data_IF_303641702237
#
_entry.id   IF_303641702237
#
_cell.length_a   1.000
_cell.length_b   1.000
_cell.length_c   1.000
_cell.angle_alpha   90.00
_cell.angle_beta   90.00
_cell.angle_gamma   90.00
#
_symmetry.space_group_name_H-M   'P 1'
#
loop_
_entity.id
_entity.type
_entity.pdbx_description
1 polymer ?
#
# COMPACT_ATOMS: atom_id res chain seq x y z
N UNK A 1 6.65 -18.32 -42.84
CA UNK A 1 7.56 -18.76 -41.86
C UNK A 1 8.28 -17.75 -40.83
N UNK A 2 7.44 -17.42 -39.83
CA UNK A 2 8.40 -16.21 -39.02
C UNK A 2 7.71 -16.69 -37.78
N UNK A 3 8.52 -17.25 -36.76
CA UNK A 3 8.61 -17.41 -35.35
C UNK A 3 8.46 -16.03 -34.83
N UNK A 4 7.39 -16.10 -34.12
CA UNK A 4 6.82 -15.72 -32.69
C UNK A 4 7.93 -15.06 -31.61
N UNK A 5 8.00 -13.62 -31.11
CA UNK A 5 8.69 -12.61 -30.24
C UNK A 5 8.00 -12.74 -29.25
N UNK A 6 8.18 -13.47 -28.06
CA UNK A 6 6.94 -13.37 -26.97
C UNK A 6 8.25 -12.01 -26.49
N UNK A 7 7.35 -10.91 -25.79
CA UNK A 7 7.75 -9.75 -25.10
C UNK A 7 7.46 -10.25 -23.80
N UNK A 8 8.63 -10.67 -23.03
CA UNK A 8 8.66 -11.08 -21.52
C UNK A 8 9.60 -10.72 -20.46
N UNK A 9 10.42 -10.27 -21.15
CA UNK A 9 12.31 -9.97 -19.91
C UNK A 9 12.72 -8.82 -19.90
N UNK A 10 12.43 -7.64 -19.01
CA UNK A 10 13.03 -6.63 -18.58
C UNK A 10 14.48 -6.66 -19.11
N UNK A 11 14.80 -6.01 -20.14
CA UNK A 11 16.29 -6.03 -20.37
C UNK A 11 17.12 -5.08 -19.44
N UNK A 12 18.12 -5.96 -18.95
CA UNK A 12 19.51 -5.81 -17.88
C UNK A 12 20.07 -5.12 -19.02
N UNK A 13 20.97 -4.01 -18.33
CA UNK A 13 21.47 -2.97 -19.46
C UNK A 13 23.13 -4.11 -19.64
N UNK A 14 23.45 -3.46 -20.53
CA UNK A 14 24.60 -4.48 -21.40
C UNK A 14 25.73 -3.60 -20.85
N UNK A 15 27.23 -4.30 -20.36
CA UNK A 15 28.64 -4.00 -19.95
C UNK A 15 28.71 -2.57 -20.24
N UNK A 16 29.55 -1.53 -19.54
CA UNK A 16 29.29 -0.83 -18.81
C UNK A 16 29.72 -0.60 -17.94
N UNK A 17 31.17 -0.77 -17.34
CA UNK A 17 31.67 -1.03 -16.47
C UNK A 17 30.59 -0.94 -14.73
N UNK A 18 30.45 -2.60 -14.52
CA UNK A 18 29.72 -2.31 -13.20
C UNK A 18 29.81 -1.46 -12.53
N UNK A 19 28.64 -0.83 -11.75
CA UNK A 19 29.47 0.42 -10.71
C UNK A 19 29.82 0.08 -9.57
N UNK A 20 31.08 0.44 -9.25
CA UNK A 20 31.79 -0.07 -8.05
C UNK A 20 31.71 0.27 -7.00
N UNK A 21 31.04 -0.78 -6.03
CA UNK A 21 30.30 0.16 -4.76
C UNK A 21 31.28 0.37 -3.82
N UNK A 22 30.98 1.11 -3.24
CA UNK A 22 31.74 1.73 -2.01
C UNK A 22 32.04 1.11 -0.92
N UNK A 23 32.99 1.52 -0.50
CA UNK A 23 33.30 0.73 0.40
C UNK A 23 32.77 0.39 1.77
N UNK A 24 31.48 1.23 1.78
CA UNK A 24 30.84 1.40 2.53
C UNK A 24 29.42 0.00 2.37
N UNK A 25 28.86 -0.07 0.84
CA UNK A 25 28.00 -0.67 0.76
C UNK A 25 28.65 -2.33 0.45
N UNK A 26 30.39 -2.61 -0.22
CA UNK A 26 30.82 -3.81 -0.01
C UNK A 26 30.80 -4.45 1.72
N UNK A 27 31.42 -3.55 2.50
CA UNK A 27 31.02 -3.82 4.33
C UNK A 27 30.16 -4.22 4.63
N UNK A 28 28.62 -3.71 4.48
CA UNK A 28 27.62 -4.41 4.42
C UNK A 28 26.80 -5.46 3.66
N UNK A 29 27.61 -5.68 2.70
CA UNK A 29 27.53 -7.00 1.60
C UNK A 29 27.89 -8.08 2.49
N UNK A 30 29.39 -7.84 3.05
CA UNK A 30 30.03 -8.55 3.68
C UNK A 30 29.56 -9.23 5.07
N UNK A 31 28.62 -8.49 6.03
CA UNK A 31 28.16 -8.84 7.01
C UNK A 31 26.55 -8.88 6.58
N UNK A 32 25.96 -9.29 5.68
CA UNK A 32 24.95 -9.62 5.09
C UNK A 32 25.15 -11.07 4.69
N UNK A 33 26.10 -11.14 4.15
CA UNK A 33 26.98 -12.77 4.04
C UNK A 33 27.08 -13.84 4.76
N UNK A 34 27.83 -12.91 5.48
CA UNK A 34 27.97 -13.30 7.05
C UNK A 34 27.09 -13.87 7.81
N UNK A 35 25.99 -13.14 8.42
CA UNK A 35 25.23 -13.45 8.92
C UNK A 35 23.75 -15.05 8.08
N UNK A 36 23.89 -15.05 6.74
CA UNK A 36 23.12 -15.64 6.15
C UNK A 36 21.96 -15.11 5.65
N UNK A 37 21.99 -13.66 5.51
CA UNK A 37 20.49 -13.17 5.48
C UNK A 37 20.37 -13.31 4.02
N UNK A 38 18.97 -12.91 3.46
CA UNK A 38 18.60 -13.17 1.95
C UNK A 38 18.55 -11.45 1.63
N UNK A 39 19.41 -11.09 0.64
CA UNK A 39 19.30 -9.47 0.35
C UNK A 39 19.67 -9.37 -1.19
N UNK A 40 19.47 -7.90 -1.38
CA UNK A 40 19.45 -7.41 -3.31
C UNK A 40 20.02 -6.38 -2.68
N UNK A 41 21.19 -5.95 -3.55
CA UNK A 41 21.33 -4.41 -3.69
C UNK A 41 21.23 -4.09 -4.81
N UNK A 42 20.74 -2.63 -5.26
CA UNK A 42 20.33 -2.36 -6.05
C UNK A 42 20.94 -0.84 -6.18
N UNK A 43 21.82 -0.85 -7.25
CA UNK A 43 22.80 0.54 -7.73
C UNK A 43 21.43 1.24 -8.47
N UNK A 44 21.67 2.49 -8.57
CA UNK A 44 20.81 3.61 -9.09
C UNK A 44 21.53 4.66 -9.60
N UNK A 45 21.50 5.59 -10.66
CA UNK A 45 22.16 6.23 -11.34
C UNK A 45 21.80 8.03 -10.66
N UNK A 46 20.29 7.76 -10.15
CA UNK A 46 19.65 8.86 -9.04
C UNK A 46 19.27 8.72 -7.91
N UNK A 47 19.49 9.30 -6.88
CA UNK A 47 19.44 8.78 -5.62
C UNK A 47 17.81 8.98 -4.95
N UNK A 48 17.04 8.57 -4.19
CA UNK A 48 16.07 8.44 -3.85
C UNK A 48 15.67 9.39 -2.78
N UNK A 49 14.90 10.69 -2.90
CA UNK A 49 14.92 11.66 -1.60
C UNK A 49 13.92 10.94 -0.77
N UNK A 50 12.71 10.26 -0.97
CA UNK A 50 12.08 9.93 -0.03
C UNK A 50 11.40 8.82 -0.19
N UNK A 51 10.62 7.79 0.68
CA UNK A 51 10.06 6.36 0.80
C UNK A 51 8.71 6.36 -0.26
N UNK A 52 8.11 7.72 -0.41
CA UNK A 52 7.70 7.77 -2.11
C UNK A 52 8.09 7.36 -3.04
N UNK A 53 9.09 8.25 -3.44
CA UNK A 53 10.08 8.29 -4.58
C UNK A 53 11.05 6.62 -4.35
N UNK A 54 11.05 6.14 -3.10
CA UNK A 54 12.01 4.75 -3.46
C UNK A 54 10.41 3.55 -3.87
N UNK A 55 9.35 4.11 -3.54
CA UNK A 55 8.26 3.10 -3.61
C UNK A 55 7.80 2.53 -4.72
N UNK A 56 7.90 4.29 -5.02
CA UNK A 56 7.39 4.34 -6.58
C UNK A 56 8.52 3.72 -7.82
N UNK A 57 9.87 4.07 -7.73
CA UNK A 57 10.71 3.86 -8.44
C UNK A 57 11.23 2.22 -8.49
N UNK A 58 10.69 1.35 -7.21
CA UNK A 58 11.24 -0.01 -7.43
C UNK A 58 9.76 -0.85 -7.32
N UNK A 59 8.47 -0.14 -7.65
CA UNK A 59 7.35 -0.70 -7.92
C UNK A 59 6.51 -1.31 -6.24
N UNK A 60 7.31 -0.78 -5.33
CA UNK A 60 7.08 -1.94 -4.25
C UNK A 60 5.81 -1.00 -3.40
N UNK A 61 5.11 -1.20 -2.50
CA UNK A 61 3.97 -0.79 -1.65
C UNK A 61 4.95 0.63 -0.67
N UNK A 62 4.54 1.13 -0.15
CA UNK A 62 4.78 2.43 0.55
C UNK A 62 5.18 1.94 1.87
N UNK A 63 4.71 1.15 2.54
CA UNK A 63 4.83 0.28 3.54
C UNK A 63 6.36 -0.92 3.37
N UNK A 64 6.50 -1.10 2.26
CA UNK A 64 7.95 -1.98 2.29
C UNK A 64 9.20 -1.06 2.35
N UNK A 65 8.99 0.30 2.00
CA UNK A 65 10.13 1.32 2.39
C UNK A 65 10.47 1.35 3.97
N UNK A 66 11.69 1.18 3.96
CA UNK A 66 12.09 0.86 5.62
C UNK A 66 12.89 2.49 5.88
N UNK A 67 12.56 3.62 5.74
CA UNK A 67 13.00 4.72 6.02
C UNK A 67 13.58 4.70 7.79
N UNK A 68 15.40 4.60 8.22
CA UNK A 68 15.71 5.10 8.96
C UNK A 68 16.04 6.38 9.47
N UNK A 69 15.36 6.44 10.68
CA UNK A 69 15.34 7.95 11.28
C UNK A 69 16.36 8.15 12.31
N UNK A 70 17.11 9.45 12.59
CA UNK A 70 17.70 9.29 13.92
C UNK A 70 16.74 10.35 14.80
N UNK A 71 16.58 9.72 15.83
CA UNK A 71 15.80 10.36 16.78
C UNK A 71 16.72 10.67 18.32
N UNK A 72 16.51 11.72 19.33
CA UNK A 72 17.08 11.62 20.63
C UNK A 72 15.95 11.62 21.32
N UNK A 73 15.75 10.01 22.30
CA UNK A 73 15.43 10.78 24.04
C UNK A 73 15.89 10.81 24.97
N UNK A 74 15.27 11.64 25.28
CA UNK A 74 16.16 12.36 26.64
C UNK A 74 17.63 12.86 26.57
N UNK A 75 17.81 13.31 25.29
CA UNK A 75 19.54 13.41 24.50
C UNK A 75 20.52 12.49 24.38
N UNK A 76 19.62 11.19 24.38
CA UNK A 76 20.49 10.04 23.68
C UNK A 76 19.53 9.61 22.72
N UNK A 77 21.08 9.06 21.31
CA UNK A 77 20.65 8.86 20.13
C UNK A 77 20.17 7.48 19.94
N UNK A 78 19.52 6.94 19.19
CA UNK A 78 18.62 5.80 18.57
C UNK A 78 18.39 6.07 17.24
N UNK A 79 18.15 4.91 16.40
CA UNK A 79 17.85 4.67 15.28
C UNK A 79 16.41 4.27 15.05
N UNK A 80 15.64 4.69 14.49
CA UNK A 80 14.19 4.34 14.44
C UNK A 80 14.20 3.88 13.05
N UNK A 81 13.78 2.64 12.57
CA UNK A 81 13.19 2.17 11.33
C UNK A 81 11.95 2.10 11.16
N UNK A 82 11.19 2.70 10.74
CA UNK A 82 10.02 2.45 10.28
C UNK A 82 9.52 2.17 9.21
N UNK A 83 7.76 1.44 8.97
CA UNK A 83 7.46 0.93 7.80
C UNK A 83 6.97 2.83 6.85
N UNK A 84 7.32 3.07 5.90
CA UNK A 84 7.27 3.57 5.23
C UNK A 84 5.71 4.29 5.16
N UNK A 85 4.75 3.25 5.17
CA UNK A 85 3.06 3.26 5.01
C UNK A 85 3.17 3.81 6.32
N UNK A 86 3.22 4.06 7.56
CA UNK A 86 3.13 5.01 8.60
C UNK A 86 3.43 6.37 8.40
N UNK A 87 3.76 7.12 6.94
CA UNK A 87 3.71 8.55 6.80
C UNK A 87 4.81 9.45 8.22
N UNK A 88 4.31 10.43 8.50
CA UNK A 88 5.25 11.07 9.38
C UNK A 88 5.29 10.52 11.05
N UNK A 89 6.13 9.96 11.55
CA UNK A 89 6.41 9.53 12.90
C UNK A 89 5.72 10.36 13.91
N UNK A 90 4.92 9.53 14.43
CA UNK A 90 4.84 10.60 15.85
C UNK A 90 5.45 10.28 17.23
N UNK A 91 5.83 11.49 17.35
CA UNK A 91 6.84 11.91 18.50
C UNK A 91 6.32 11.45 19.65
N UNK A 92 5.19 11.62 20.26
CA UNK A 92 4.45 11.44 21.53
C UNK A 92 4.52 9.45 21.77
N UNK A 93 4.04 9.09 20.60
CA UNK A 93 4.04 7.57 20.78
C UNK A 93 5.28 7.27 20.75
N UNK A 94 6.78 7.47 20.15
CA UNK A 94 7.87 7.01 20.41
C UNK A 94 8.05 7.27 21.53
N UNK A 95 8.17 8.24 22.25
CA UNK A 95 8.20 8.76 23.85
C UNK A 95 7.45 7.36 24.38
N UNK A 96 6.68 6.92 24.10
CA UNK A 96 5.45 6.09 25.26
C UNK A 96 5.95 4.79 25.10
N UNK A 97 6.36 4.33 23.63
CA UNK A 97 7.24 3.26 23.58
C UNK A 97 9.03 3.03 24.15
N UNK A 98 9.31 3.81 24.29
CA UNK A 98 10.62 4.21 24.55
C UNK A 98 10.60 3.99 26.14
N UNK A 99 9.16 4.65 26.64
CA UNK A 99 9.11 4.56 28.08
C UNK A 99 10.00 6.08 28.95
N UNK A 100 9.95 7.06 28.17
CA UNK A 100 10.90 8.17 28.34
C UNK A 100 9.66 9.84 27.94
N UNK A 101 10.42 10.54 28.85
CA UNK A 101 9.77 11.84 28.76
C UNK A 101 9.52 12.70 27.54
N UNK A 102 10.67 12.54 26.59
CA UNK A 102 10.51 13.01 25.44
C UNK A 102 11.42 12.51 24.23
N UNK A 103 10.91 12.68 23.51
CA UNK A 103 11.73 12.22 21.84
C UNK A 103 11.54 13.79 21.25
N UNK A 104 12.78 13.65 20.51
CA UNK A 104 12.56 14.69 19.06
C UNK A 104 13.79 13.77 17.96
N UNK A 105 13.07 14.56 16.82
CA UNK A 105 14.31 13.89 15.66
C UNK A 105 15.29 14.78 15.67
N UNK A 106 16.63 14.00 15.02
CA UNK A 106 17.44 14.67 15.25
C UNK A 106 17.78 15.65 14.00
N UNK A 107 18.58 16.54 14.30
CA UNK A 107 19.11 17.91 12.79
C UNK A 107 19.79 16.52 12.12
N UNK A 108 20.08 17.22 10.92
CA UNK A 108 21.07 16.62 9.68
C UNK A 108 22.06 16.56 10.18
N UNK A 109 22.81 17.67 10.71
CA UNK A 109 23.71 18.02 11.68
C UNK A 109 24.13 16.61 12.89
N UNK A 110 22.93 16.60 13.68
CA UNK A 110 23.17 15.75 14.64
C UNK A 110 23.02 14.20 14.21
N UNK A 111 22.83 13.98 13.01
CA UNK A 111 22.12 12.67 12.76
C UNK A 111 23.87 12.10 12.00
N UNK A 112 24.27 13.24 11.29
CA UNK A 112 25.37 13.01 10.83
C UNK A 112 27.02 12.16 11.77
N UNK A 113 26.73 13.48 13.02
CA UNK A 113 28.09 13.29 13.56
C UNK A 113 27.65 12.02 14.56
N UNK A 114 26.32 11.45 14.73
CA UNK A 114 26.55 10.20 15.55
C UNK A 114 26.26 8.70 14.76
N UNK A 115 26.10 8.93 13.41
CA UNK A 115 25.93 7.61 12.57
C UNK A 115 27.11 7.66 11.70
N UNK A 116 27.70 9.05 11.37
CA UNK A 116 28.40 9.23 9.85
C UNK A 116 27.70 9.06 8.58
N UNK A 117 26.51 9.13 8.40
CA UNK A 117 25.67 8.91 7.61
C UNK A 117 24.55 10.45 7.18
N UNK A 118 24.80 10.98 5.76
CA UNK A 118 24.06 11.89 5.78
C UNK A 118 22.45 11.61 5.51
N UNK A 119 21.40 12.36 6.20
CA UNK A 119 20.17 12.03 6.09
C UNK A 119 19.29 11.76 4.60
N UNK A 120 18.56 10.55 4.95
CA UNK A 120 18.06 9.87 3.26
C UNK A 120 19.16 9.07 3.13
N UNK A 121 19.93 8.91 3.68
CA UNK A 121 20.95 7.53 2.92
C UNK A 121 21.53 6.00 4.27
N UNK A 122 21.26 6.85 4.96
CA UNK A 122 21.36 6.30 6.34
C UNK A 122 21.16 4.37 6.33
N UNK A 123 21.90 3.51 6.31
CA UNK A 123 21.88 2.32 6.14
C UNK A 123 21.00 1.89 7.21
N UNK A 124 20.03 0.52 6.97
CA UNK A 124 19.47 -0.26 7.52
C UNK A 124 20.03 -1.01 8.81
N UNK A 125 20.83 -1.35 8.25
CA UNK A 125 21.61 -2.39 8.77
C UNK A 125 22.98 -2.45 8.67
N UNK A 126 24.33 -2.88 9.66
CA UNK A 126 24.09 -2.52 11.67
C UNK A 126 24.67 -0.70 11.34
N UNK A 127 23.40 -0.75 12.51
CA UNK A 127 23.89 0.27 13.72
C UNK A 127 24.62 0.40 14.65
N UNK A 128 25.88 0.93 15.25
CA UNK A 128 25.85 1.56 16.51
C UNK A 128 25.15 1.36 17.52
N UNK A 129 24.09 2.24 17.47
CA UNK A 129 22.75 2.77 17.87
C UNK A 129 21.91 2.09 18.63
N UNK A 130 21.44 2.29 19.49
CA UNK A 130 19.73 1.38 19.49
C UNK A 130 18.73 2.01 18.76
N UNK A 131 18.62 0.65 18.36
CA UNK A 131 17.28 0.69 17.21
C UNK A 131 16.13 0.56 17.75
N UNK A 132 15.22 1.30 17.36
CA UNK A 132 13.43 0.72 17.24
C UNK A 132 13.31 -0.05 15.84
N UNK A 133 12.38 -0.80 15.77
CA UNK A 133 11.77 -1.80 14.60
C UNK A 133 10.15 -1.59 14.32
N UNK A 134 9.92 -1.05 13.40
CA UNK A 134 8.53 -1.06 13.02
C UNK A 134 8.27 -2.36 12.58
N UNK A 135 7.21 -3.19 13.77
CA UNK A 135 6.66 -4.63 13.53
C UNK A 135 5.33 -4.44 11.98
N UNK A 136 5.31 -3.28 11.75
CA UNK A 136 4.35 -3.70 9.89
C UNK A 136 5.19 -4.10 9.17
N UNK A 137 6.71 -3.80 9.21
CA UNK A 137 7.78 -4.12 8.17
C UNK A 137 7.99 -5.79 8.34
N UNK A 138 7.56 -6.31 9.05
CA UNK A 138 7.42 -8.18 9.36
C UNK A 138 6.48 -8.68 8.60
N UNK A 139 5.59 -7.70 7.77
CA UNK A 139 4.17 -8.52 6.67
C UNK A 139 4.99 -8.60 5.88
N UNK A 140 5.94 -8.11 5.20
CA UNK A 140 6.89 -7.97 3.91
C UNK A 140 7.69 -9.12 3.85
N UNK A 141 7.72 -9.86 2.41
CA UNK A 141 8.98 -10.38 2.50
C UNK A 141 10.25 -10.16 1.99
N UNK A 142 10.25 -8.81 1.66
CA UNK A 142 11.36 -7.84 1.41
C UNK A 142 11.08 -6.24 1.57
N UNK A 143 11.80 -5.72 2.77
CA UNK A 143 11.92 -4.74 2.73
C UNK A 143 13.04 -3.54 2.10
N UNK A 144 12.91 -2.57 2.22
CA UNK A 144 13.95 -1.33 1.03
C UNK A 144 14.38 -0.17 2.05
N UNK A 145 15.72 -0.19 1.94
CA UNK A 145 16.24 0.79 2.51
C UNK A 145 17.46 1.39 2.30
N UNK A 146 18.28 2.46 2.72
CA UNK A 146 19.61 2.74 2.13
C UNK A 146 20.84 1.58 3.03
N UNK A 147 22.01 2.02 2.24
CA UNK A 147 22.86 1.15 2.31
C UNK A 147 24.24 2.24 3.43
N UNK A 148 23.95 3.04 3.02
CA UNK A 148 25.02 4.40 3.69
C UNK A 148 25.60 5.10 2.78
N UNK A 149 24.95 4.73 1.06
CA UNK A 149 25.28 4.94 -0.29
C UNK A 149 24.10 5.51 -0.57
N UNK A 150 23.96 7.43 -1.31
CA UNK A 150 23.01 7.44 -1.66
C UNK A 150 22.10 6.77 -3.33
N UNK A 151 23.28 6.42 -3.92
CA UNK A 151 22.99 5.01 -4.86
C UNK A 151 23.08 4.17 -4.91
N UNK A 152 22.62 3.79 -4.10
CA UNK A 152 22.71 2.15 -3.49
C UNK A 152 21.38 1.75 -2.30
N UNK A 153 20.58 0.93 -2.84
CA UNK A 153 19.23 0.72 -2.17
C UNK A 153 19.68 -1.28 -1.76
N UNK A 154 19.46 -1.22 -0.29
CA UNK A 154 19.25 -2.33 -0.14
C UNK A 154 17.74 -3.23 0.24
N UNK A 155 17.54 -4.59 -0.47
CA UNK A 155 16.45 -5.22 -0.10
C UNK A 155 16.88 -6.11 0.51
N UNK A 156 16.11 -6.38 1.67
CA UNK A 156 16.35 -7.81 3.07
C UNK A 156 15.57 -8.24 3.32
N UNK A 157 15.19 -9.20 4.02
CA UNK A 157 14.22 -10.05 4.78
C UNK A 157 14.03 -9.35 6.14
N UNK A 158 12.93 -8.86 6.13
CA UNK A 158 12.31 -7.50 7.39
C UNK A 158 13.55 -8.64 8.70
N UNK A 159 13.25 -9.83 8.75
CA UNK A 159 13.82 -10.89 10.35
C UNK A 159 15.24 -10.15 10.03
N UNK A 160 15.99 -9.69 9.71
CA UNK A 160 17.59 -8.98 8.96
C UNK A 160 17.68 -7.96 10.18
N UNK A 161 16.14 -7.12 9.99
CA UNK A 161 16.35 -6.04 10.90
C UNK A 161 16.88 -6.43 11.91
N UNK A 162 15.52 -7.40 12.61
CA UNK A 162 16.09 -7.70 14.54
C UNK A 162 16.93 -8.25 14.56
N UNK A 163 17.41 -9.14 13.93
CA UNK A 163 18.73 -10.13 14.21
C UNK A 163 20.30 -9.09 14.28
N UNK A 164 20.20 -8.61 13.28
CA UNK A 164 21.66 -7.56 13.20
C UNK A 164 21.43 -6.49 13.37
N UNK A 165 20.33 -5.65 14.18
CA UNK A 165 20.71 -4.47 14.73
C UNK A 165 20.52 -4.63 16.32
N UNK A 166 20.87 -3.69 17.14
CA UNK A 166 20.22 -3.81 18.88
C UNK A 166 18.91 -3.27 18.73
N UNK A 167 18.22 -3.88 18.55
CA UNK A 167 16.80 -3.56 18.55
C UNK A 167 16.48 -3.32 20.13
N UNK A 168 15.63 -2.28 20.97
CA UNK A 168 15.74 -2.41 21.97
C UNK A 168 13.86 -1.87 22.44
N UNK A 169 13.50 -1.54 21.28
CA UNK A 169 12.25 -1.60 21.49
C UNK A 169 11.64 -2.28 19.99
N UNK A 170 9.99 -2.23 19.87
CA UNK A 170 9.27 -2.27 18.81
C UNK A 170 8.50 -1.44 18.84
N UNK A 171 8.32 -1.18 17.33
CA UNK A 171 7.42 -0.15 17.45
C UNK A 171 5.95 -0.70 16.53
N UNK A 172 5.24 -1.21 17.38
CA UNK A 172 3.63 -1.91 17.52
C UNK A 172 2.81 -1.80 16.15
N UNK A 173 2.65 -2.62 15.02
CA UNK A 173 1.93 -2.47 14.18
C UNK A 173 0.39 -1.98 15.17
N UNK A 174 -0.02 -0.98 13.86
CA UNK A 174 -1.08 -0.18 14.16
C UNK A 174 -2.25 -1.09 14.01
N UNK A 175 -2.80 -1.50 15.90
CA UNK A 175 -4.42 -1.88 15.92
C UNK A 175 -5.05 -1.17 15.21
N UNK A 176 -5.49 -1.02 14.07
CA UNK A 176 -6.27 -0.65 13.44
C UNK A 176 -6.78 -1.32 12.59
N UNK A 177 -7.39 -2.53 12.24
CA UNK A 177 -7.91 -3.36 11.49
C UNK A 177 -8.60 -4.53 11.91
N UNK A 178 -9.74 -4.54 12.46
CA UNK A 178 -10.57 -5.84 13.13
C UNK A 178 -9.94 -7.37 13.02
N UNK A 179 -9.79 -7.99 13.41
CA UNK A 179 -9.12 -9.09 13.72
C UNK A 179 -9.63 -9.74 11.76
N UNK A 180 -8.51 -10.10 11.29
CA UNK A 180 -8.70 -9.78 9.74
C UNK A 180 -9.64 -11.17 9.41
N UNK A 181 -10.19 -12.03 9.73
CA UNK A 181 -11.20 -12.03 9.67
C UNK A 181 -12.51 -11.86 9.70
N UNK A 182 -13.19 -10.65 10.20
CA UNK A 182 -14.17 -9.94 10.25
C UNK A 182 -13.99 -8.56 9.39
N UNK A 183 -13.48 -8.08 9.17
CA UNK A 183 -13.41 -6.52 8.35
C UNK A 183 -13.51 -5.66 9.15
N UNK A 184 -13.62 -4.54 8.61
CA UNK A 184 -14.00 -2.92 9.28
C UNK A 184 -15.51 -2.61 9.19
N UNK A 185 -16.34 -2.00 9.64
CA UNK A 185 -17.87 -1.73 9.56
C UNK A 185 -17.06 0.00 8.80
N UNK A 186 -18.41 0.42 7.78
CA UNK A 186 -18.04 1.31 6.69
C UNK A 186 -17.74 2.59 7.95
N UNK A 187 -17.82 2.85 8.97
CA UNK A 187 -17.51 4.00 9.60
C UNK A 187 -16.26 4.35 10.03
N UNK A 188 -15.66 2.92 10.50
CA UNK A 188 -14.21 2.45 10.81
C UNK A 188 -13.52 2.54 9.72
N UNK A 189 -13.62 2.47 8.61
CA UNK A 189 -13.42 2.23 7.07
C UNK A 189 -12.72 3.63 6.83
N UNK A 190 -14.12 4.54 7.14
CA UNK A 190 -13.78 5.95 6.78
C UNK A 190 -12.71 6.90 7.59
N UNK A 191 -12.59 6.53 9.20
CA UNK A 191 -11.63 6.82 9.60
C UNK A 191 -10.45 6.73 9.64
N UNK A 192 -10.11 5.55 8.88
CA UNK A 192 -8.65 4.80 8.17
C UNK A 192 -8.06 6.22 7.25
N UNK A 193 -6.54 6.38 7.00
CA UNK A 193 -5.99 7.38 6.25
C UNK A 193 -5.55 7.92 6.98
N UNK A 194 -4.60 9.08 6.24
CA UNK A 194 -4.59 10.27 6.90
C UNK A 194 -5.52 11.26 6.68
N UNK A 195 -5.64 12.30 7.04
CA UNK A 195 -6.74 13.57 6.42
C UNK A 195 -6.38 14.00 5.52
N UNK A 196 -5.22 14.51 4.47
CA UNK A 196 -5.42 14.13 3.00
C UNK A 196 -6.22 13.15 2.45
N UNK A 197 -5.80 11.84 2.59
CA UNK A 197 -6.96 10.82 2.38
C UNK A 197 -8.15 11.11 2.57
N UNK A 198 -8.80 11.41 3.85
CA UNK A 198 -10.03 11.86 4.42
C UNK A 198 -10.51 12.86 3.52
N UNK A 199 -9.75 14.09 3.23
CA UNK A 199 -10.31 15.09 2.65
C UNK A 199 -10.41 15.50 1.24
N UNK A 200 -9.50 14.10 -0.18
CA UNK A 200 -9.91 13.50 -0.97
C UNK A 200 -11.05 12.67 -0.97
N UNK A 201 -11.34 11.62 -0.23
CA UNK A 201 -12.50 11.36 -0.02
C UNK A 201 -13.89 11.81 0.13
N UNK A 202 -13.64 12.97 0.70
CA UNK A 202 -14.71 13.71 1.08
C UNK A 202 -15.06 15.12 -0.11
N UNK A 203 -13.93 14.94 -1.04
CA UNK A 203 -14.21 15.45 -2.30
C UNK A 203 -15.01 14.74 -3.22
N UNK A 204 -14.43 13.27 -3.48
CA UNK A 204 -15.35 12.11 -4.29
C UNK A 204 -16.71 12.09 -3.84
N UNK A 205 -17.02 12.36 -2.10
CA UNK A 205 -18.26 11.47 -2.11
C UNK A 205 -19.35 12.80 -1.90
N UNK A 206 -19.18 14.30 -2.15
CA UNK A 206 -19.73 15.41 -2.38
C UNK A 206 -20.22 15.50 -3.76
N UNK A 207 -19.62 15.13 -4.70
CA UNK A 207 -19.74 14.96 -6.36
C UNK A 207 -20.77 13.53 -6.95
N UNK A 208 -20.12 12.38 -6.06
CA UNK A 208 -20.73 11.34 -6.36
C UNK A 208 -22.12 10.99 -5.84
N UNK A 209 -23.36 10.41 -6.72
CA UNK A 209 -24.54 10.46 -6.57
C UNK A 209 -25.04 9.61 -6.87
N UNK A 210 -25.61 7.66 -6.51
CA UNK A 210 -25.81 7.07 -7.54
C UNK A 210 -27.12 7.45 -8.49
N UNK A 211 -27.43 6.54 -9.40
CA UNK A 211 -29.36 7.38 -10.36
C UNK A 211 -30.21 6.28 -9.60
N UNK A 212 -31.34 7.36 -9.84
CA UNK A 212 -32.67 6.65 -8.93
C UNK A 212 -32.94 5.08 -9.65
N UNK A 213 -32.40 5.03 -10.91
CA UNK A 213 -32.62 3.87 -11.60
C UNK A 213 -31.73 2.81 -10.79
N UNK A 214 -30.62 3.00 -10.42
CA UNK A 214 -29.70 1.85 -9.56
C UNK A 214 -30.44 2.35 -8.21
N UNK A 215 -30.65 2.90 -7.19
CA UNK A 215 -31.83 3.08 -6.26
C UNK A 215 -32.98 2.23 -6.31
N UNK A 216 -33.59 2.29 -7.67
CA UNK A 216 -34.93 1.58 -7.47
C UNK A 216 -34.59 0.07 -7.53
N UNK A 217 -33.40 -0.21 -8.16
CA UNK A 217 -32.80 -1.51 -8.54
C UNK A 217 -32.49 -2.48 -7.33
N UNK A 218 -31.73 -1.39 -6.61
CA UNK A 218 -31.19 -2.24 -5.42
C UNK A 218 -32.50 -2.80 -4.42
N UNK A 219 -33.45 -1.37 -4.16
CA UNK A 219 -34.74 -1.51 -3.67
C UNK A 219 -35.54 -2.85 -4.15
N UNK A 220 -35.86 -2.89 -4.75
CA UNK A 220 -36.59 -3.91 -5.60
C UNK A 220 -35.81 -5.36 -5.45
N UNK A 221 -34.50 -5.39 -4.99
CA UNK A 221 -33.77 -6.77 -4.73
C UNK A 221 -34.70 -7.37 -3.73
N UNK A 222 -34.22 -8.56 -3.26
CA UNK A 222 -35.09 -9.77 -2.38
C UNK A 222 -33.45 -9.42 -0.92
N UNK A 223 -33.14 -10.39 -0.79
CA UNK A 223 -32.13 -10.23 0.34
C UNK A 223 -30.45 -10.08 -0.74
N UNK A 224 -30.11 -8.84 -0.33
CA UNK A 224 -28.67 -8.73 -0.58
C UNK A 224 -27.78 -9.45 0.20
N UNK A 225 -26.59 -9.98 -0.23
CA UNK A 225 -25.50 -10.51 -0.66
C UNK A 225 -24.43 -9.65 0.76
N UNK A 226 -24.69 -10.22 1.77
CA UNK A 226 -22.97 -9.68 2.41
C UNK A 226 -21.87 -9.07 1.88
N UNK A 227 -21.43 -8.06 1.81
CA UNK A 227 -20.08 -7.86 0.85
C UNK A 227 -19.05 -7.46 1.61
N UNK A 228 -17.96 -8.31 1.32
CA UNK A 228 -16.24 -8.09 1.23
C UNK A 228 -16.12 -6.64 0.89
N UNK A 229 -15.23 -6.26 1.23
CA UNK A 229 -15.05 -4.51 0.09
C UNK A 229 -13.34 -4.41 0.55
N UNK A 230 -12.20 -5.33 -0.29
CA UNK A 230 -10.98 -4.71 -0.03
C UNK A 230 -10.63 -3.37 -0.42
N UNK A 231 -10.73 -2.18 0.43
CA UNK A 231 -10.78 -0.74 -0.03
C UNK A 231 -8.95 -0.40 0.56
N UNK A 232 -8.88 0.75 0.16
CA UNK A 232 -7.72 1.68 0.89
C UNK A 232 -8.05 3.28 1.00
N UNK A 233 -8.73 3.69 1.82
CA UNK A 233 -8.73 5.03 1.71
C UNK A 233 -8.05 6.13 0.61
N UNK A 234 -6.71 5.87 0.47
CA UNK A 234 -5.57 6.70 -0.13
C UNK A 234 -5.67 6.28 -1.46
N UNK A 235 -6.48 5.31 -1.74
CA UNK A 235 -6.59 4.65 -3.35
C UNK A 235 -7.74 5.65 -3.85
N UNK A 236 -7.26 6.74 -5.12
CA UNK A 236 -8.62 7.17 -6.00
C UNK A 236 -9.49 6.26 -6.52
N UNK A 237 -9.48 5.36 -6.75
CA UNK A 237 -10.20 4.29 -7.42
C UNK A 237 -11.56 3.66 -6.29
N UNK A 238 -10.79 3.63 -5.68
CA UNK A 238 -11.77 3.28 -3.87
C UNK A 238 -12.65 4.50 -3.81
N UNK A 239 -12.29 5.66 -3.66
CA UNK A 239 -12.81 6.45 -3.63
C UNK A 239 -14.08 7.25 -4.92
N UNK A 240 -14.23 6.50 -5.52
CA UNK A 240 -14.76 6.34 -6.95
C UNK A 240 -16.18 5.66 -6.53
N UNK A 241 -15.70 4.42 -6.00
CA UNK A 241 -16.47 3.19 -5.91
C UNK A 241 -17.27 3.21 -4.56
N UNK A 242 -16.38 3.18 -3.52
CA UNK A 242 -17.23 3.44 -2.11
C UNK A 242 -18.57 4.59 -1.61
N UNK A 243 -18.40 5.63 -2.03
CA UNK A 243 -19.84 6.64 -2.41
C UNK A 243 -21.23 6.00 -2.53
N UNK A 244 -20.62 4.67 -3.44
CA UNK A 244 -22.03 4.19 -3.94
C UNK A 244 -22.57 3.19 -3.09
N UNK A 245 -21.58 2.68 -2.61
CA UNK A 245 -21.28 0.98 -1.41
C UNK A 245 -22.04 2.04 -0.18
N UNK A 246 -21.56 3.07 0.35
CA UNK A 246 -22.36 4.03 1.17
C UNK A 246 -24.13 4.41 0.74
N UNK A 247 -24.23 4.18 -0.30
CA UNK A 247 -25.53 4.93 -0.60
C UNK A 247 -26.79 3.51 -0.58
N UNK A 248 -25.79 2.18 -0.99
CA UNK A 248 -26.78 1.09 -0.65
C UNK A 248 -26.95 0.61 0.67
N UNK A 249 -25.60 1.08 1.87
CA UNK A 249 -26.35 0.81 2.80
C UNK A 249 -26.90 1.85 3.69
N UNK A 250 -27.03 2.81 3.29
CA UNK A 250 -27.90 3.84 3.77
C UNK A 250 -29.69 3.55 3.34
N UNK A 251 -29.71 2.78 1.93
CA UNK A 251 -31.01 2.48 1.32
C UNK A 251 -31.23 1.60 2.36
N UNK A 252 -30.56 0.11 2.21
CA UNK A 252 -30.48 -1.01 2.70
C UNK A 252 -29.83 -1.39 4.10
N UNK A 253 -30.10 -1.08 5.31
CA UNK A 253 -29.26 -0.85 6.58
C UNK A 253 -29.39 -2.53 6.74
N UNK A 254 -29.25 -3.33 6.16
CA UNK A 254 -29.72 -4.50 6.39
C UNK A 254 -28.39 -5.50 5.57
N UNK A 255 -28.04 -5.01 4.79
CA UNK A 255 -26.76 -5.02 3.86
C UNK A 255 -25.59 -5.40 4.69
N UNK A 256 -24.89 -6.38 4.64
CA UNK A 256 -23.45 -5.85 5.60
C UNK A 256 -21.99 -5.68 4.93
N UNK A 257 -21.50 -4.55 5.00
CA UNK A 257 -20.40 -4.26 4.36
C UNK A 257 -19.33 -4.26 5.33
N UNK A 258 -18.28 -5.23 5.21
CA UNK A 258 -17.10 -5.26 5.32
C UNK A 258 -16.13 -5.25 5.13
N UNK A 259 -15.04 -3.67 5.07
CA UNK A 259 -13.95 -3.51 4.89
C UNK A 259 -12.36 -4.10 4.92
N UNK A 260 -11.70 -4.73 4.18
CA UNK A 260 -10.45 -5.19 4.50
C UNK A 260 -9.41 -4.06 3.84
N UNK A 261 -8.17 -4.24 4.26
CA UNK A 261 -6.85 -3.56 3.81
C UNK A 261 -6.67 -4.55 2.33
N UNK A 262 -6.25 -3.73 1.44
CA UNK A 262 -5.72 -4.74 0.42
C UNK A 262 -4.03 -5.52 0.95
N UNK A 263 -3.33 -4.54 1.71
CA UNK A 263 -2.21 -5.00 2.41
C UNK A 263 -2.38 -6.32 3.68
N UNK A 264 -2.11 -7.30 3.66
CA UNK A 264 -2.05 -8.68 4.71
C UNK A 264 -3.21 -9.77 3.98
N UNK A 265 -3.87 -9.16 3.21
CA UNK A 265 -5.25 -9.90 1.75
C UNK A 265 -4.55 -10.23 0.89
N UNK A 266 -3.50 -9.99 -0.13
CA UNK A 266 -3.00 -10.27 -1.34
C UNK A 266 -3.73 -11.66 -1.65
N UNK A 267 -3.36 -12.91 -0.76
CA UNK A 267 -3.40 -14.15 -1.09
C UNK A 267 -4.89 -14.62 -1.38
N UNK A 268 -5.81 -13.95 -0.05
CA UNK A 268 -6.93 -14.33 0.04
C UNK A 268 -7.51 -13.59 -1.20
N UNK A 269 -7.07 -12.16 -1.61
CA UNK A 269 -7.78 -11.53 -2.74
C UNK A 269 -7.53 -11.81 -4.38
N UNK A 270 -6.67 -12.64 -4.39
CA UNK A 270 -5.81 -13.11 -5.23
C UNK A 270 -6.96 -14.67 -5.71
N UNK A 271 -7.41 -15.08 -4.56
CA UNK A 271 -7.69 -16.54 -4.78
C UNK A 271 -9.05 -16.24 -4.70
N UNK A 272 -10.15 -14.82 -4.57
CA UNK A 272 -11.11 -14.51 -5.15
C UNK A 272 -11.23 -13.71 -6.09
N UNK A 273 -10.35 -13.22 -6.36
CA UNK A 273 -10.46 -12.30 -8.25
C UNK A 273 -9.33 -12.76 -8.91
N UNK A 274 -8.76 -13.15 -8.68
CA UNK A 274 -7.61 -13.63 -9.75
C UNK A 274 -6.38 -12.35 -9.81
N UNK A 275 -6.27 -11.33 -9.11
CA UNK A 275 -5.22 -10.69 -8.76
C UNK A 275 -5.97 -9.35 -7.61
N UNK A 276 -4.63 -9.55 -7.11
CA UNK A 276 -4.76 -8.53 -6.31
C UNK A 276 -4.82 -6.94 -5.79
N UNK A 277 -5.93 -6.61 -6.72
CA UNK A 277 -6.21 -5.25 -7.03
C UNK A 277 -7.39 -4.52 -6.00
N UNK A 278 -7.19 -3.54 -5.59
CA UNK A 278 -8.15 -2.88 -4.77
C UNK A 278 -8.62 -1.30 -6.11
N UNK A 279 -10.33 -1.07 -5.60
CA UNK A 279 -11.34 -1.56 -4.98
C UNK A 279 -11.96 -3.29 -5.55
N UNK A 280 -11.74 -4.28 -4.85
CA UNK A 280 -12.48 -5.28 -5.22
C UNK A 280 -13.65 -5.46 -4.02
N UNK A 281 -14.61 -5.62 -4.46
CA UNK A 281 -16.12 -5.92 -4.18
C UNK A 281 -16.21 -7.49 -4.72
N UNK A 282 -16.83 -8.24 -3.42
CA UNK A 282 -17.31 -9.66 -3.36
C UNK A 282 -18.36 -10.16 -2.78
N UNK A 283 -19.67 -10.91 -3.36
CA UNK A 283 -20.62 -11.01 -2.47
C UNK A 283 -20.63 -12.24 -2.01
N UNK A 284 -21.30 -12.31 -0.75
CA UNK A 284 -20.97 -13.55 0.25
C UNK A 284 -22.45 -14.00 0.71
N UNK A 285 -22.83 -15.28 0.97
CA UNK A 285 -23.89 -15.70 1.61
C UNK A 285 -25.54 -16.07 0.77
N UNK A 286 -26.28 -15.48 1.40
CA UNK A 286 -27.54 -16.28 0.46
C UNK A 286 -28.13 -14.73 -0.08
N UNK A 287 -28.18 -14.79 -1.71
CA UNK A 287 -28.32 -13.77 -2.48
C UNK A 287 -27.35 -13.29 -3.36
N UNK A 288 -27.68 -12.29 -4.05
CA UNK A 288 -26.92 -11.96 -5.22
C UNK A 288 -26.02 -13.13 -6.20
N UNK A 289 -25.37 -12.76 -7.37
CA UNK A 289 -24.37 -13.48 -8.23
C UNK A 289 -23.58 -14.07 -6.97
N UNK A 290 -23.65 -15.80 -7.02
CA UNK A 290 -22.31 -16.30 -6.09
C UNK A 290 -20.94 -16.37 -7.38
N UNK A 291 -19.96 -16.02 -6.72
CA UNK A 291 -18.85 -15.85 -7.37
C UNK A 291 -18.82 -14.51 -8.55
N UNK A 292 -19.61 -13.95 -8.46
CA UNK A 292 -19.10 -12.60 -9.14
C UNK A 292 -18.22 -12.22 -8.18
N UNK A 293 -17.75 -11.06 -8.77
CA UNK A 293 -16.13 -9.90 -8.22
C UNK A 293 -16.84 -8.45 -8.91
N UNK A 294 -16.88 -7.69 -8.64
CA UNK A 294 -15.96 -6.53 -9.18
C UNK A 294 -14.80 -6.29 -9.17
N UNK A 295 -14.21 -5.77 -9.89
CA UNK A 295 -12.41 -6.12 -9.62
C UNK A 295 -11.52 -4.53 -10.01
N UNK A 296 -11.43 -3.96 -9.34
CA UNK A 296 -10.83 -2.33 -9.15
C UNK A 296 -12.07 -1.23 -10.28
N UNK A 297 -12.18 -1.66 -11.50
CA UNK A 297 -13.19 -0.46 -12.34
C UNK A 297 -13.90 -1.29 -13.22
N UNK A 298 -15.37 -1.18 -13.20
CA UNK A 298 -16.05 -1.50 -14.36
C UNK A 298 -15.53 -2.53 -15.52
N UNK A 299 -16.16 -3.62 -16.01
CA UNK A 299 -15.63 -4.06 -16.77
C UNK A 299 -15.15 -3.58 -18.38
N UNK A 300 -16.02 -2.38 -18.88
CA UNK A 300 -16.04 -1.74 -20.09
C UNK A 300 -14.39 -0.92 -19.89
N UNK A 301 -14.33 -0.72 -18.67
CA UNK A 301 -12.92 0.46 -18.41
C UNK A 301 -11.92 -0.53 -18.28
N UNK A 302 -12.04 -1.82 -17.72
CA UNK A 302 -11.22 -2.90 -17.38
C UNK A 302 -10.35 -3.34 -18.99
N UNK A 303 -11.44 -3.35 -20.10
CA UNK A 303 -11.12 -4.14 -21.80
C UNK A 303 -10.61 -2.97 -22.69
N UNK A 304 -11.07 -1.52 -22.07
CA UNK A 304 -10.40 -0.05 -22.86
C UNK A 304 -8.97 0.06 -22.52
N UNK A 305 -8.43 -0.18 -21.17
CA UNK A 305 -7.71 -0.01 -20.54
C UNK A 305 -6.81 -1.17 -20.90
N UNK A 306 -6.47 -2.60 -21.11
CA UNK A 306 -6.26 -3.51 -21.70
C UNK A 306 -5.84 -3.43 -23.02
N UNK A 307 -6.86 -2.87 -24.01
CA UNK A 307 -6.18 -2.23 -25.45
C UNK A 307 -5.54 -1.30 -25.42
N UNK A 308 -5.24 0.23 -24.15
CA UNK A 308 -4.95 1.16 -24.50
C UNK A 308 -3.69 1.13 -23.72
N UNK A 309 -2.53 2.33 -24.78
CA UNK A 309 -1.31 2.71 -24.25
C UNK A 309 -0.33 4.00 -24.00
N UNK A 310 0.00 4.34 -22.60
CA UNK A 310 0.94 5.36 -22.88
C UNK A 310 0.17 6.33 -22.66
N UNK A 311 -0.22 7.37 -23.02
CA UNK A 311 -1.28 8.89 -22.48
C UNK A 311 -2.64 8.21 -22.66
N UNK A 312 -3.36 7.21 -23.74
CA UNK A 312 -4.65 6.55 -23.40
C UNK A 312 -4.87 6.21 -22.74
N UNK A 313 -4.10 5.35 -21.57
CA UNK A 313 -4.29 4.92 -20.92
C UNK A 313 -4.23 6.01 -19.14
N UNK A 314 -3.33 6.95 -19.51
CA UNK A 314 -4.13 8.14 -18.33
C UNK A 314 -5.16 8.60 -18.59
N UNK A 315 -5.47 8.98 -19.75
CA UNK A 315 -7.08 9.75 -20.20
C UNK A 315 -8.22 8.72 -19.66
N UNK A 316 -7.99 7.60 -20.13
CA UNK A 316 -9.35 6.46 -19.61
C UNK A 316 -9.01 6.58 -17.90
N UNK A 317 -8.18 6.54 -17.25
CA UNK A 317 -8.40 6.83 -15.54
C UNK A 317 -8.58 7.92 -15.47
N UNK A 318 -8.26 9.15 -16.06
CA UNK A 318 -9.11 9.99 -15.88
C UNK A 318 -10.42 10.19 -15.69
N UNK A 319 -11.29 10.06 -17.17
CA UNK A 319 -12.37 10.23 -17.30
C UNK A 319 -12.68 9.35 -16.07
N UNK A 320 -12.46 7.95 -16.33
CA UNK A 320 -13.38 7.09 -14.74
C UNK A 320 -13.32 7.82 -13.45
N UNK A 321 -12.29 8.57 -13.32
CA UNK A 321 -12.27 9.12 -12.07
C UNK A 321 -12.82 9.86 -11.68
N UNK A 322 -13.31 10.83 -13.14
CA UNK A 322 -14.51 12.29 -13.09
C UNK A 322 -15.83 12.23 -13.23
N UNK A 323 -16.05 9.99 -13.72
CA UNK A 323 -17.74 9.87 -13.05
C UNK A 323 -18.51 9.57 -14.73
N UNK A 324 -17.41 9.47 -15.56
CA UNK A 324 -18.05 9.01 -16.98
C UNK A 324 -17.95 7.72 -17.04
N UNK A 325 -18.06 6.78 -16.42
CA UNK A 325 -18.14 5.77 -16.43
C UNK A 325 -19.59 4.85 -15.28
N UNK A 326 -20.08 6.50 -14.80
CA UNK A 326 -21.19 6.12 -13.69
C UNK A 326 -22.15 4.49 -13.52
N UNK A 327 -22.52 4.83 -15.06
CA UNK A 327 -23.35 3.95 -15.42
C UNK A 327 -22.99 2.88 -15.64
N UNK A 328 -22.00 2.32 -16.21
CA UNK A 328 -21.46 0.88 -16.18
C UNK A 328 -20.99 0.41 -14.71
N UNK A 329 -20.43 1.18 -14.22
CA UNK A 329 -20.58 0.99 -12.54
C UNK A 329 -21.88 0.45 -11.84
N UNK A 330 -22.73 1.25 -11.45
CA UNK A 330 -23.96 0.87 -11.32
C UNK A 330 -24.19 -0.63 -12.06
N UNK A 331 -24.35 -0.61 -13.05
CA UNK A 331 -24.61 -1.99 -13.72
C UNK A 331 -24.22 -3.00 -13.40
N UNK A 332 -22.69 -2.99 -13.00
CA UNK A 332 -22.49 -4.11 -12.32
C UNK A 332 -22.34 -4.17 -10.57
N UNK A 333 -21.97 -3.71 -10.54
CA UNK A 333 -22.25 -3.25 -8.89
C UNK A 333 -24.37 -4.14 -8.65
N UNK A 334 -24.90 -3.49 -9.32
CA UNK A 334 -26.30 -4.11 -9.70
C UNK A 334 -26.63 -5.96 -9.96
N UNK A 335 -25.66 -5.80 -10.81
CA UNK A 335 -25.54 -7.17 -11.37
C UNK A 335 -25.05 -7.84 -9.99
N UNK A 336 -24.06 -8.01 -9.40
CA UNK A 336 -23.47 -8.38 -8.14
C UNK A 336 -24.70 -8.38 -7.31
N UNK A 337 -25.21 -7.37 -6.63
CA UNK A 337 -26.16 -7.14 -5.47
C UNK A 337 -27.00 -8.02 -6.11
N UNK A 338 -27.70 -7.83 -6.84
CA UNK A 338 -29.01 -8.14 -7.64
C UNK A 338 -29.12 -9.77 -7.75
N UNK A 339 -28.26 -10.64 -8.12
CA UNK A 339 -27.72 -11.65 -9.51
C UNK A 339 -29.18 -11.02 -10.65
N UNK A 340 -29.53 -10.33 -10.51
CA UNK A 340 -30.23 -9.62 -12.36
C UNK A 340 -28.96 -9.58 -13.30
N UNK A 341 -28.64 -10.01 -14.41
CA UNK A 341 -27.98 -9.33 -15.71
C UNK A 341 -28.46 -8.29 -16.04
N UNK A 342 -28.80 -6.77 -16.09
CA UNK A 342 -29.17 -5.39 -16.61
C UNK A 342 -29.32 -6.22 -17.62
N UNK A 343 -30.36 -5.46 -18.48
CA UNK A 343 -31.05 -5.48 -19.29
C UNK A 343 -29.67 -4.79 -20.44
N UNK A 344 -29.07 -5.69 -21.31
CA UNK A 344 -27.74 -4.72 -22.16
C UNK A 344 -28.53 -4.31 -23.20
N UNK A 345 -28.16 -3.46 -23.29
CA UNK A 345 -28.85 -1.98 -23.75
C UNK A 345 -27.62 -1.53 -24.83
#
# INVERSE_FOLDING_TARGET
MSATNVPGEARFPRKGADPVPSETVRRLEGILREAGADFVLFYRQIPTRSAAEGAAAFRIEPGQTAPALVLEAEGRPLVWIASGGRGRLDLEEAARILGVSSVRLASPGRAKEVTGFVVGSLPLLPHDLPCVVDEELLRYPRVYGGTGDPLWTLAVAPEALLRLNRVVARHPAREGGGTVEQGLPLEAYLATGTEEDRALYRGFRERIRASEAFRERVLRAGILPDLEVYAELFCPDCAVLVPYLEEVAAWRPEASLRFFPREGNEERLCALSGEARIPTVVARGRGGSRGEVFLERPRVVRELLAAASGEETLRIVSVYRNGAFATALEEELGDLLTGEKGERG
#
